data_IF_565338970681
#
_entry.id   IF_565338970681
#
_cell.length_a   1.000
_cell.length_b   1.000
_cell.length_c   1.000
_cell.angle_alpha   90.00
_cell.angle_beta   90.00
_cell.angle_gamma   90.00
#
_symmetry.space_group_name_H-M   'P 1'
#
loop_
_entity.id
_entity.type
_entity.pdbx_description
1 polymer ?
#
# COMPACT_ATOMS: atom_id res chain seq x y z
N UNK A 1 9.31 -9.72 10.32
CA UNK A 1 9.60 -10.54 8.33
C UNK A 1 8.64 -9.70 7.31
N UNK A 2 9.32 -9.28 6.71
CA UNK A 2 9.16 -8.98 5.48
C UNK A 2 7.97 -10.10 4.59
N UNK A 3 6.70 -9.67 3.95
CA UNK A 3 6.00 -10.56 3.06
C UNK A 3 7.03 -10.74 2.08
N UNK A 4 7.49 -9.67 1.76
CA UNK A 4 8.47 -9.52 -0.11
C UNK A 4 10.07 -9.65 0.54
N UNK A 5 10.71 -10.12 -0.56
CA UNK A 5 12.22 -10.07 -0.78
C UNK A 5 12.18 -8.62 -1.45
N UNK A 6 13.60 -8.18 -0.91
CA UNK A 6 14.08 -6.76 -1.60
C UNK A 6 13.92 -7.00 -3.17
N UNK A 7 14.40 -8.20 -3.75
CA UNK A 7 14.40 -8.29 -5.38
C UNK A 7 12.72 -8.43 -5.90
N UNK A 8 11.84 -8.30 -5.27
CA UNK A 8 10.58 -8.90 -5.12
C UNK A 8 10.04 -7.21 -5.56
N UNK A 9 10.21 -6.76 -4.14
CA UNK A 9 10.14 -5.05 -3.98
C UNK A 9 10.52 -3.83 -5.47
N UNK A 10 11.53 -4.46 -5.73
CA UNK A 10 12.42 -3.43 -6.26
C UNK A 10 11.54 -4.11 -7.83
N UNK A 11 11.66 -5.46 -7.87
CA UNK A 11 10.48 -5.64 -9.35
C UNK A 11 9.31 -4.68 -9.71
N UNK A 12 8.53 -4.86 -8.54
CA UNK A 12 7.09 -4.49 -8.40
C UNK A 12 7.57 -2.45 -8.66
N UNK A 13 8.48 -2.20 -8.03
CA UNK A 13 8.38 -0.57 -7.93
C UNK A 13 8.94 -0.57 -9.66
N UNK A 14 9.11 -1.32 -10.43
CA UNK A 14 9.41 -1.63 -11.99
C UNK A 14 11.04 -0.75 -11.88
N UNK A 15 11.99 -0.59 -10.91
CA UNK A 15 13.12 -0.18 -10.95
C UNK A 15 14.44 -0.50 -11.23
N UNK A 16 13.83 -2.33 -11.88
CA UNK A 16 15.09 -2.90 -12.37
C UNK A 16 14.71 -3.72 -13.65
N UNK A 17 15.92 -3.48 -14.93
CA UNK A 17 15.72 -4.73 -16.07
C UNK A 17 16.01 -5.67 -15.57
N UNK A 18 15.19 -7.16 -15.93
CA UNK A 18 15.91 -7.97 -15.46
C UNK A 18 15.33 -9.09 -16.30
N UNK A 19 16.31 -10.22 -16.74
CA UNK A 19 16.09 -10.84 -17.88
C UNK A 19 14.64 -11.77 -17.86
N UNK A 20 13.95 -11.80 -19.11
CA UNK A 20 12.65 -13.03 -19.03
C UNK A 20 13.01 -13.81 -18.50
N UNK A 21 13.69 -14.99 -18.19
CA UNK A 21 13.52 -16.27 -17.16
C UNK A 21 13.38 -15.38 -15.97
N UNK A 22 13.85 -14.64 -15.15
CA UNK A 22 14.19 -14.18 -13.93
C UNK A 22 12.64 -13.66 -13.50
N UNK A 23 12.28 -12.55 -14.68
CA UNK A 23 10.71 -12.08 -14.74
C UNK A 23 9.63 -13.05 -14.89
N UNK A 24 9.76 -13.89 -15.13
CA UNK A 24 8.56 -15.25 -14.91
C UNK A 24 8.56 -16.01 -13.87
N UNK A 25 9.93 -16.24 -13.24
CA UNK A 25 10.17 -16.95 -11.71
C UNK A 25 9.57 -15.74 -10.93
N UNK A 26 9.87 -14.53 -11.08
CA UNK A 26 9.05 -13.46 -9.59
C UNK A 26 8.15 -13.17 -10.06
N UNK A 27 7.07 -13.52 -10.98
CA UNK A 27 5.97 -13.52 -11.59
C UNK A 27 5.30 -14.54 -10.53
N UNK A 28 5.98 -15.47 -10.78
CA UNK A 28 5.45 -17.03 -10.29
C UNK A 28 5.18 -17.16 -8.66
N UNK A 29 6.58 -16.70 -8.17
CA UNK A 29 6.90 -16.37 -7.18
C UNK A 29 5.50 -15.63 -5.84
N UNK A 30 5.60 -14.31 -7.16
CA UNK A 30 4.36 -13.72 -6.21
C UNK A 30 2.60 -13.91 -6.12
N UNK A 31 2.71 -14.49 -7.17
CA UNK A 31 1.56 -15.47 -7.48
C UNK A 31 0.83 -16.16 -6.30
N UNK A 32 1.87 -17.29 -6.32
CA UNK A 32 1.64 -17.99 -5.17
C UNK A 32 1.91 -17.33 -3.61
N UNK A 33 2.59 -16.63 -3.47
CA UNK A 33 2.38 -15.72 -2.39
C UNK A 33 1.15 -15.09 -2.08
N UNK A 34 0.28 -14.50 -3.44
CA UNK A 34 -1.10 -13.50 -3.35
C UNK A 34 -2.17 -15.14 -2.43
N UNK A 35 -2.14 -15.71 -3.54
CA UNK A 35 -2.77 -17.01 -3.74
C UNK A 35 -2.91 -17.51 -2.11
N UNK A 36 -1.61 -17.79 -1.50
CA UNK A 36 -1.44 -18.13 0.02
C UNK A 36 -2.43 -16.85 0.88
N UNK A 37 -2.17 -16.03 0.58
CA UNK A 37 -2.43 -14.45 1.63
C UNK A 37 -4.07 -14.49 1.29
N UNK A 38 -4.90 -14.74 0.27
CA UNK A 38 -6.14 -14.73 -0.07
C UNK A 38 -6.41 -16.14 0.12
N UNK A 39 -6.03 -16.90 -0.49
CA UNK A 39 -6.82 -18.75 0.22
C UNK A 39 -6.99 -19.13 1.60
N UNK A 40 -5.43 -19.03 2.34
CA UNK A 40 -5.38 -19.12 4.01
C UNK A 40 -5.54 -18.33 4.86
N UNK A 41 -4.70 -17.11 4.24
CA UNK A 41 -4.26 -16.47 5.55
C UNK A 41 -4.91 -15.26 5.91
N UNK A 42 -6.19 -14.52 4.88
CA UNK A 42 -7.32 -14.12 5.05
C UNK A 42 -8.54 -13.94 5.46
N UNK A 43 -9.49 -15.64 5.43
CA UNK A 43 -10.14 -16.73 6.08
C UNK A 43 -9.46 -16.74 7.39
N UNK A 44 -8.31 -17.02 7.80
CA UNK A 44 -7.99 -17.27 9.12
C UNK A 44 -7.97 -16.06 9.82
N UNK A 45 -7.44 -14.56 9.06
CA UNK A 45 -7.68 -13.37 9.94
C UNK A 45 -9.06 -12.94 10.19
N UNK A 46 -9.72 -13.55 9.14
CA UNK A 46 -11.22 -13.14 9.12
C UNK A 46 -11.98 -13.60 9.94
N UNK A 47 -11.46 -15.14 10.24
CA UNK A 47 -12.32 -16.00 11.83
C UNK A 47 -11.95 -15.11 12.89
N UNK A 48 -10.42 -14.64 13.08
CA UNK A 48 -10.05 -14.09 14.37
C UNK A 48 -10.66 -12.43 14.30
N UNK A 49 -11.14 -12.31 13.86
CA UNK A 49 -11.29 -10.59 14.13
C UNK A 49 -12.22 -10.70 12.56
N UNK A 50 -13.66 -10.93 13.42
CA UNK A 50 -14.70 -10.61 12.91
C UNK A 50 -15.19 -9.23 11.83
N UNK A 51 -14.36 -8.26 12.51
CA UNK A 51 -14.83 -6.71 11.30
C UNK A 51 -13.20 -6.26 11.51
N UNK A 52 -12.18 -6.64 11.03
CA UNK A 52 -10.51 -6.74 10.01
C UNK A 52 -11.42 -5.17 9.51
N UNK A 53 -10.96 -4.03 9.81
CA UNK A 53 -11.01 -2.77 9.10
C UNK A 53 -9.72 -2.64 8.70
N UNK A 54 -9.54 -3.21 8.17
CA UNK A 54 -8.36 -3.26 6.92
C UNK A 54 -7.57 -1.91 6.49
N UNK A 55 -8.90 -0.59 6.19
CA UNK A 55 -8.07 0.40 5.72
C UNK A 55 -7.63 1.12 6.72
N UNK A 56 -7.90 0.81 8.20
CA UNK A 56 -7.49 1.53 9.26
C UNK A 56 -5.61 1.91 9.23
N UNK A 57 -4.81 1.05 8.55
CA UNK A 57 -3.62 0.94 8.33
C UNK A 57 -3.27 2.35 7.58
N UNK A 58 -3.84 3.11 6.78
CA UNK A 58 -3.35 4.08 6.15
C UNK A 58 -3.25 5.79 7.43
N UNK A 59 -4.07 5.45 8.47
CA UNK A 59 -4.40 6.79 9.11
C UNK A 59 -3.25 6.76 9.75
N UNK A 60 -2.20 7.67 8.98
CA UNK A 60 -0.84 8.53 9.67
C UNK A 60 -0.14 7.69 10.72
N UNK A 61 1.06 7.25 10.73
CA UNK A 61 1.79 7.74 11.75
C UNK A 61 2.10 9.19 11.23
N UNK A 62 1.46 10.17 11.72
CA UNK A 62 2.27 11.53 12.35
C UNK A 62 3.56 10.87 13.31
N UNK A 63 4.41 11.89 12.95
CA UNK A 63 5.24 11.66 13.99
C UNK A 63 4.25 12.13 15.39
N UNK A 64 4.69 11.70 16.67
CA UNK A 64 4.24 12.16 17.47
C UNK A 64 4.96 13.88 18.17
N UNK A 65 4.14 14.44 17.77
CA UNK A 65 4.35 16.16 17.94
C UNK A 65 3.86 15.82 19.37
N UNK A 66 5.10 16.13 20.14
CA UNK A 66 5.41 15.89 21.07
C UNK A 66 4.69 18.08 21.06
N UNK A 67 3.95 18.28 22.08
CA UNK A 67 3.27 19.35 22.58
C UNK A 67 4.47 20.58 22.54
N UNK A 68 4.69 21.10 22.31
CA UNK A 68 5.48 22.70 22.91
C UNK A 68 4.49 23.66 22.80
N UNK A 69 4.25 23.62 24.02
CA UNK A 69 3.07 24.92 24.48
C UNK A 69 2.81 26.53 23.70
N UNK A 70 2.67 26.85 22.66
CA UNK A 70 2.68 27.84 22.73
C UNK A 70 2.72 28.42 20.78
N UNK A 71 1.67 28.06 19.71
CA UNK A 71 1.71 28.94 18.45
C UNK A 71 0.37 28.95 18.44
N UNK A 72 0.29 30.55 17.91
CA UNK A 72 -1.12 30.97 17.59
C UNK A 72 -1.83 30.61 16.81
N UNK A 73 -3.31 30.73 16.50
CA UNK A 73 -4.03 30.26 15.71
C UNK A 73 -4.07 31.40 14.33
N UNK A 74 -3.85 30.81 12.98
CA UNK A 74 -4.19 32.30 12.16
C UNK A 74 -3.88 31.59 10.34
N UNK A 75 -4.12 30.51 10.27
CA UNK A 75 -3.84 30.29 9.17
C UNK A 75 -4.91 28.92 8.83
N UNK A 76 -6.26 29.33 8.00
CA UNK A 76 -7.26 28.33 7.28
C UNK A 76 -6.85 27.75 6.41
N UNK A 77 -5.90 26.91 6.03
CA UNK A 77 -5.67 26.36 4.78
C UNK A 77 -6.96 25.23 4.23
N UNK A 78 -7.75 26.10 3.90
CA UNK A 78 -9.05 25.11 3.09
C UNK A 78 -7.90 25.23 1.56
N UNK A 79 -8.52 24.52 1.01
CA UNK A 79 -8.04 23.88 -0.94
C UNK A 79 -6.85 23.06 -0.87
N UNK A 80 -6.68 21.97 -1.66
CA UNK A 80 -7.23 21.13 -2.37
C UNK A 80 -6.95 19.89 -2.47
N UNK A 81 -8.04 18.89 -2.24
CA UNK A 81 -8.39 17.76 -2.27
C UNK A 81 -9.23 17.05 -2.86
N UNK A 82 -10.10 17.75 -4.65
CA UNK A 82 -11.18 17.07 -5.26
C UNK A 82 -10.35 17.11 -6.63
N UNK A 83 -9.41 17.51 -6.82
CA UNK A 83 -8.89 17.40 -8.49
C UNK A 83 -7.97 15.81 -9.02
N UNK A 84 -7.21 15.61 -7.99
CA UNK A 84 -6.21 14.26 -8.17
C UNK A 84 -6.85 12.62 -7.95
N UNK A 85 -8.18 12.66 -8.11
CA UNK A 85 -9.14 11.43 -7.63
C UNK A 85 -9.70 10.49 -8.81
N UNK A 86 -9.86 11.80 -9.86
CA UNK A 86 -10.48 11.30 -11.05
C UNK A 86 -9.04 11.08 -12.19
N UNK A 87 -8.20 11.61 -11.90
CA UNK A 87 -6.66 11.95 -12.94
C UNK A 87 -6.57 10.00 -13.56
N UNK A 88 -6.74 9.69 -11.49
CA UNK A 88 -5.97 8.20 -11.79
C UNK A 88 -7.39 6.95 -12.18
N UNK A 89 -8.42 7.24 -11.74
CA UNK A 89 -9.14 6.26 -12.51
C UNK A 89 -9.32 6.41 -13.64
N UNK A 90 -9.10 7.59 -14.53
CA UNK A 90 -9.20 7.40 -15.77
C UNK A 90 -7.82 6.58 -16.67
N UNK A 91 -6.77 6.70 -15.98
CA UNK A 91 -5.70 5.84 -16.55
C UNK A 91 -5.60 4.96 -16.17
N UNK A 92 -6.29 3.79 -14.97
CA UNK A 92 -6.55 2.45 -15.25
C UNK A 92 -7.36 1.90 -15.89
N UNK A 93 -8.65 2.53 -16.65
CA UNK A 93 -9.29 2.10 -17.94
C UNK A 93 -9.30 2.06 -19.49
N UNK A 94 -7.31 2.47 -19.27
CA UNK A 94 -7.19 2.35 -20.79
C UNK A 94 -5.71 1.41 -20.69
N UNK A 95 -5.86 0.68 -19.86
CA UNK A 95 -4.77 -0.34 -19.93
C UNK A 95 -5.40 -1.70 -20.14
#
# INVERSE_FOLDING_TARGET
>A
MSLLSKAEIRYLEGSKKISKSYEYKLKSILKKKLATLLDKELPLLTSLFPNPDLTKFSKGRSPLKATIPGSNPGRSILCLEKEAQSEFLLRISVL
#
